data_IF_406542067824
#
_entry.id   IF_406542067824
#
_cell.length_a   1.000
_cell.length_b   1.000
_cell.length_c   1.000
_cell.angle_alpha   90.00
_cell.angle_beta   90.00
_cell.angle_gamma   90.00
#
_symmetry.space_group_name_H-M   'P 1'
#
loop_
_entity.id
_entity.type
_entity.pdbx_description
1 polymer ?
#
# COMPACT_ATOMS: atom_id res chain seq x y z
N UNK A 1 28.89 1.83 40.14
CA UNK A 1 27.80 0.55 40.11
C UNK A 1 26.28 1.09 39.21
N UNK A 2 27.14 1.11 37.89
CA UNK A 2 26.08 1.35 36.41
C UNK A 2 26.20 -0.16 35.81
N UNK A 3 26.79 -0.86 35.79
CA UNK A 3 26.84 -2.41 35.27
C UNK A 3 25.94 -2.43 35.16
N UNK A 4 25.24 -2.95 36.34
CA UNK A 4 23.91 -3.78 36.60
C UNK A 4 22.29 -3.39 35.87
N UNK A 5 22.43 -1.69 35.56
CA UNK A 5 21.42 -0.93 34.93
C UNK A 5 21.55 -1.43 33.40
N UNK A 6 22.84 -1.20 33.02
CA UNK A 6 23.26 -1.61 31.56
C UNK A 6 23.31 -3.09 31.32
N UNK A 7 23.60 -4.04 32.04
CA UNK A 7 23.41 -5.15 32.28
C UNK A 7 21.94 -6.08 31.32
N UNK A 8 20.99 -5.33 32.68
CA UNK A 8 19.70 -5.38 32.68
C UNK A 8 18.94 -4.95 31.42
N UNK A 9 19.14 -3.99 30.78
CA UNK A 9 18.57 -2.75 29.63
C UNK A 9 19.22 -3.82 28.56
N UNK A 10 20.78 -4.31 28.80
CA UNK A 10 20.96 -5.01 27.11
C UNK A 10 19.94 -6.92 26.92
N UNK A 11 20.21 -7.51 28.57
CA UNK A 11 19.35 -8.71 28.39
C UNK A 11 17.84 -8.85 27.90
N UNK A 12 17.67 -7.95 27.88
CA UNK A 12 16.07 -7.75 27.45
C UNK A 12 15.94 -6.61 26.08
N UNK A 13 15.98 -7.44 24.88
CA UNK A 13 15.91 -6.70 23.56
C UNK A 13 14.90 -5.34 23.53
N UNK A 14 15.09 -4.79 21.95
CA UNK A 14 14.66 -3.45 21.64
C UNK A 14 13.15 -3.35 21.56
N UNK A 15 12.77 -1.73 22.34
CA UNK A 15 11.99 -1.31 22.91
C UNK A 15 10.91 -1.02 21.99
N UNK A 16 9.81 -1.67 21.50
CA UNK A 16 8.50 -1.19 21.10
C UNK A 16 7.33 -1.98 21.45
N UNK A 17 7.27 -1.77 22.76
CA UNK A 17 5.87 -2.07 23.50
C UNK A 17 5.70 -0.93 25.07
N UNK A 18 4.63 -0.62 24.62
CA UNK A 18 4.37 0.46 25.98
C UNK A 18 4.71 -0.12 27.13
N UNK A 19 4.09 -1.86 27.82
CA UNK A 19 4.77 -2.22 28.45
C UNK A 19 6.18 -2.45 29.03
N UNK A 20 6.94 -1.88 28.23
CA UNK A 20 8.40 -1.55 28.49
C UNK A 20 8.88 -0.04 29.04
N UNK A 21 8.32 0.44 29.04
CA UNK A 21 8.42 2.17 29.09
C UNK A 21 7.51 2.03 30.53
N UNK A 22 6.50 1.10 30.95
CA UNK A 22 5.52 1.46 32.51
C UNK A 22 6.80 0.58 33.00
N UNK A 23 6.95 -0.59 32.51
CA UNK A 23 8.32 -1.19 33.90
C UNK A 23 9.62 -0.41 34.18
N UNK A 24 10.17 0.25 32.77
CA UNK A 24 11.64 1.54 33.27
C UNK A 24 10.60 2.75 34.43
N UNK A 25 9.66 2.67 33.80
CA UNK A 25 9.19 4.00 34.68
C UNK A 25 8.75 3.29 36.15
N UNK A 26 8.53 2.28 36.70
CA UNK A 26 8.60 1.61 38.28
C UNK A 26 10.19 0.99 38.43
N UNK A 27 10.89 1.13 37.55
CA UNK A 27 12.25 0.97 37.96
C UNK A 27 12.75 2.01 38.73
N UNK A 28 12.73 3.48 37.74
CA UNK A 28 12.95 4.39 38.07
C UNK A 28 12.63 5.09 38.91
N UNK A 29 10.93 4.64 39.62
CA UNK A 29 10.78 5.39 40.62
C UNK A 29 11.17 4.62 42.06
N UNK A 30 11.36 2.89 41.52
CA UNK A 30 12.34 2.14 42.89
C UNK A 30 13.57 2.63 43.14
N UNK A 31 13.95 3.23 42.16
CA UNK A 31 15.57 3.94 42.19
C UNK A 31 15.51 4.80 42.42
N UNK A 32 14.50 5.56 42.82
CA UNK A 32 14.38 7.53 43.20
C UNK A 32 14.22 7.25 44.52
N UNK A 33 13.27 6.11 45.10
CA UNK A 33 13.04 6.08 45.97
C UNK A 33 14.28 5.05 47.03
N UNK A 34 14.92 4.55 46.33
CA UNK A 34 16.48 3.67 47.25
C UNK A 34 17.15 5.14 47.21
N UNK A 35 17.00 6.32 46.41
CA UNK A 35 18.31 7.27 46.68
C UNK A 35 17.73 8.04 47.82
N UNK A 36 16.00 8.19 47.69
CA UNK A 36 15.54 8.95 49.09
C UNK A 36 15.83 8.25 50.36
N UNK A 37 15.99 7.32 50.13
CA UNK A 37 16.47 6.31 51.85
C UNK A 37 17.95 6.94 52.21
N UNK A 38 18.55 6.68 50.89
CA UNK A 38 20.13 6.79 50.98
C UNK A 38 20.54 8.14 51.35
N UNK A 39 19.52 9.25 50.80
CA UNK A 39 19.38 11.06 50.81
C UNK A 39 18.99 11.84 52.00
N UNK A 40 18.78 11.23 53.31
CA UNK A 40 18.33 12.04 53.88
C UNK A 40 18.98 13.36 54.48
N UNK A 41 19.96 14.18 54.39
CA UNK A 41 21.12 14.70 54.35
C UNK A 41 20.72 16.50 53.78
N UNK A 42 19.65 16.14 52.56
CA UNK A 42 19.45 17.32 51.97
C UNK A 42 17.95 17.76 51.46
N UNK A 43 18.09 18.70 51.85
CA UNK A 43 16.43 19.47 51.61
C UNK A 43 15.84 19.56 50.42
N UNK A 44 16.85 20.67 49.47
CA UNK A 44 16.49 20.41 48.06
C UNK A 44 16.17 19.12 47.23
N UNK A 45 16.28 18.16 47.63
CA UNK A 45 16.34 16.92 46.77
C UNK A 45 15.06 16.32 46.96
N UNK A 46 14.12 17.02 48.29
CA UNK A 46 12.58 16.23 48.19
C UNK A 46 11.80 16.90 47.47
N UNK A 47 12.24 18.75 47.59
CA UNK A 47 11.61 19.24 46.71
C UNK A 47 11.31 18.77 45.05
N UNK A 48 12.72 18.23 44.52
CA UNK A 48 13.43 18.12 42.99
C UNK A 48 11.85 16.72 42.71
N UNK A 49 12.16 15.66 44.25
CA UNK A 49 11.33 14.66 43.70
C UNK A 49 9.97 14.95 44.02
N UNK A 50 9.26 15.87 44.35
CA UNK A 50 7.83 16.56 44.47
C UNK A 50 7.61 17.12 43.22
N UNK A 51 8.31 18.22 42.83
CA UNK A 51 8.20 18.30 41.40
C UNK A 51 8.03 17.05 40.53
N UNK A 52 9.23 16.18 40.06
CA UNK A 52 8.79 15.09 39.27
C UNK A 52 8.07 14.07 39.26
N UNK A 53 7.28 13.93 40.71
CA UNK A 53 6.41 13.18 40.99
C UNK A 53 4.85 14.09 40.43
N UNK A 54 4.61 15.50 40.21
CA UNK A 54 3.78 15.86 39.75
C UNK A 54 4.13 16.06 38.50
N UNK A 55 5.18 16.54 38.06
CA UNK A 55 5.19 16.40 36.53
C UNK A 55 4.59 14.87 35.78
N UNK A 56 5.46 13.78 36.67
CA UNK A 56 4.92 12.39 36.03
C UNK A 56 3.17 12.30 36.09
N UNK A 57 3.05 12.28 36.52
CA UNK A 57 1.46 12.56 36.87
C UNK A 57 0.44 13.56 35.95
N UNK A 58 0.71 14.62 35.99
CA UNK A 58 -0.10 15.61 35.13
C UNK A 58 0.43 15.86 33.91
N UNK A 59 1.45 15.62 33.52
CA UNK A 59 2.29 15.53 32.10
C UNK A 59 1.80 14.32 31.54
N UNK A 60 1.73 13.13 32.11
CA UNK A 60 1.18 12.44 30.60
C UNK A 60 -0.02 12.25 29.68
N UNK A 61 -0.83 13.30 30.47
CA UNK A 61 -2.38 13.61 29.62
C UNK A 61 -2.07 14.93 28.59
N UNK A 62 -1.32 16.08 29.50
CA UNK A 62 -0.98 17.11 28.04
C UNK A 62 0.19 16.61 26.94
N UNK A 63 0.82 15.71 27.49
CA UNK A 63 1.94 15.50 26.62
C UNK A 63 1.17 14.74 25.31
N UNK A 64 0.20 13.36 25.49
CA UNK A 64 -0.46 12.86 24.82
C UNK A 64 -1.55 13.88 24.05
N UNK A 65 -1.90 14.54 24.38
CA UNK A 65 -2.83 15.50 24.29
C UNK A 65 -2.40 16.46 23.16
N UNK A 66 -1.16 16.71 23.25
CA UNK A 66 -0.53 17.73 22.41
C UNK A 66 0.04 17.15 21.74
N UNK A 67 0.82 15.99 21.63
CA UNK A 67 1.53 14.79 20.00
C UNK A 67 -0.36 14.81 19.32
N UNK A 68 -1.46 14.49 19.91
CA UNK A 68 -2.34 14.14 19.42
C UNK A 68 -2.76 15.26 18.19
N UNK A 69 -2.81 16.64 18.90
CA UNK A 69 -3.22 17.66 18.69
C UNK A 69 -2.20 18.51 17.25
N UNK A 70 -0.64 18.00 17.58
CA UNK A 70 0.30 18.22 16.65
C UNK A 70 -0.07 17.23 15.38
N UNK A 71 -0.29 15.74 15.76
CA UNK A 71 -0.49 15.06 14.91
C UNK A 71 -1.52 15.24 13.89
N UNK A 72 -2.95 15.74 14.32
CA UNK A 72 -4.02 16.65 13.64
C UNK A 72 -3.51 17.37 12.57
N UNK A 73 -2.97 18.39 13.17
CA UNK A 73 -2.23 19.80 12.84
C UNK A 73 -1.09 19.44 11.49
N UNK A 74 -0.39 18.20 12.32
CA UNK A 74 0.52 17.71 10.93
C UNK A 74 -0.32 17.18 9.68
N UNK A 75 -1.50 16.13 10.10
CA UNK A 75 -2.25 15.19 9.06
C UNK A 75 -3.17 16.46 8.22
N UNK A 76 -3.57 17.57 8.52
CA UNK A 76 -4.65 18.33 8.32
C UNK A 76 -3.47 19.27 7.12
N UNK A 77 -2.32 19.50 7.40
CA UNK A 77 -1.26 20.41 6.92
C UNK A 77 -0.62 19.29 5.79
N UNK A 78 -1.11 17.82 5.82
CA UNK A 78 -0.33 17.11 4.65
C UNK A 78 -1.31 16.68 3.56
N UNK A 79 -2.28 17.61 3.79
CA UNK A 79 -3.69 17.30 3.02
C UNK A 79 -3.85 16.00 2.83
N UNK A 80 -5.11 15.63 2.01
CA UNK A 80 -5.76 14.22 1.51
C UNK A 80 -4.98 13.30 1.14
N UNK A 81 -4.04 12.48 1.37
CA UNK A 81 -3.26 11.79 0.57
C UNK A 81 -3.79 11.45 -0.86
N UNK A 82 -2.86 11.83 -1.72
CA UNK A 82 -3.10 11.67 -3.32
C UNK A 82 -3.66 10.11 -3.62
N UNK A 83 -5.18 10.52 -4.21
CA UNK A 83 -5.87 9.17 -4.46
C UNK A 83 -4.59 7.99 -5.23
N UNK A 84 -4.65 6.88 -4.41
CA UNK A 84 -4.08 5.72 -4.99
C UNK A 84 -4.22 5.88 -6.18
N UNK A 85 -2.91 5.89 -7.24
CA UNK A 85 -3.35 5.28 -8.75
C UNK A 85 -3.63 3.88 -9.01
N UNK A 86 -4.44 3.72 -9.87
CA UNK A 86 -5.21 2.66 -10.06
C UNK A 86 -4.07 1.41 -10.23
N UNK A 87 -3.85 0.19 -9.91
CA UNK A 87 -2.97 -0.41 -10.46
C UNK A 87 -3.11 -0.89 -11.61
N UNK A 88 -2.01 -1.60 -12.12
CA UNK A 88 -2.44 -2.41 -13.17
C UNK A 88 -2.96 -3.40 -13.44
N UNK A 89 -3.47 -4.28 -12.56
CA UNK A 89 -4.36 -4.92 -12.59
C UNK A 89 -5.77 -4.72 -12.22
N UNK A 90 -6.09 -3.81 -11.56
CA UNK A 90 -7.31 -3.21 -11.17
C UNK A 90 -7.97 -2.38 -12.43
N UNK A 91 -6.63 -1.67 -13.57
CA UNK A 91 -6.88 -1.12 -14.79
C UNK A 91 -7.71 -2.10 -15.46
N UNK A 92 -6.59 -3.01 -15.69
CA UNK A 92 -6.88 -4.41 -16.96
C UNK A 92 -8.19 -5.03 -16.51
N UNK A 93 -8.54 -4.95 -15.09
CA UNK A 93 -9.77 -5.50 -14.91
C UNK A 93 -10.96 -4.94 -15.42
N UNK A 94 -11.12 -3.48 -15.08
CA UNK A 94 -11.81 -2.63 -15.53
C UNK A 94 -11.83 -2.75 -16.96
N UNK A 95 -10.93 -2.52 -17.25
CA UNK A 95 -10.78 -2.42 -19.03
C UNK A 95 -11.88 -3.61 -19.31
N UNK A 96 -11.69 -4.87 -19.07
CA UNK A 96 -11.89 -5.89 -19.56
C UNK A 96 -13.69 -5.90 -19.47
N UNK A 97 -14.08 -5.41 -17.97
CA UNK A 97 -15.90 -5.38 -17.81
C UNK A 97 -16.11 -4.18 -18.45
N UNK A 98 -15.39 -2.75 -18.65
CA UNK A 98 -16.30 -2.13 -19.32
C UNK A 98 -16.23 -2.61 -20.92
N UNK A 99 -15.58 -3.15 -21.30
CA UNK A 99 -15.56 -3.70 -22.52
C UNK A 99 -16.30 -4.78 -22.86
N UNK A 100 -16.63 -5.56 -22.40
CA UNK A 100 -17.53 -6.54 -22.50
C UNK A 100 -19.07 -6.02 -22.16
N UNK A 101 -19.27 -5.20 -21.54
CA UNK A 101 -20.51 -4.22 -21.40
C UNK A 101 -20.45 -3.60 -22.35
N UNK A 102 -20.15 -2.72 -22.94
CA UNK A 102 -19.74 -1.76 -24.26
C UNK A 102 -20.17 -2.47 -25.49
N UNK A 103 -19.80 -3.64 -25.43
CA UNK A 103 -19.69 -4.65 -27.15
C UNK A 103 -21.18 -5.64 -26.62
N UNK A 104 -21.85 -6.16 -25.46
CA UNK A 104 -23.00 -6.09 -25.18
C UNK A 104 -24.08 -4.96 -25.56
N UNK A 105 -24.07 -3.67 -25.38
CA UNK A 105 -24.41 -2.73 -25.38
C UNK A 105 -25.02 -2.58 -27.09
N UNK A 106 -23.66 -2.97 -27.71
CA UNK A 106 -23.52 -2.54 -29.07
C UNK A 106 -24.14 -3.38 -29.73
N UNK A 107 -24.50 -4.67 -29.34
CA UNK A 107 -24.94 -5.84 -29.80
C UNK A 107 -26.15 -5.63 -29.98
N UNK A 108 -26.53 -5.29 -28.70
CA UNK A 108 -28.39 -4.51 -28.46
C UNK A 108 -28.64 -3.48 -29.24
N UNK A 109 -27.79 -2.69 -29.47
CA UNK A 109 -28.11 -1.39 -30.28
C UNK A 109 -27.89 -1.84 -31.81
N UNK A 110 -27.50 -2.95 -32.33
CA UNK A 110 -27.63 -3.04 -33.43
C UNK A 110 -28.78 -4.25 -34.02
N UNK A 111 -29.04 -4.66 -33.01
CA UNK A 111 -30.30 -5.58 -33.36
C UNK A 111 -31.62 -4.34 -33.39
N UNK A 112 -31.60 -3.49 -32.51
CA UNK A 112 -33.19 -2.55 -32.40
C UNK A 112 -33.05 -1.97 -33.88
N UNK A 113 -34.27 -1.57 -34.42
CA UNK A 113 -34.79 -1.53 -35.34
C UNK A 113 -34.51 0.81 -35.68
N UNK A 114 -33.62 0.81 -34.55
CA UNK A 114 -32.94 2.19 -34.51
C UNK A 114 -31.99 2.14 -35.51
N UNK A 115 -31.53 1.07 -35.48
CA UNK A 115 -30.22 0.87 -36.14
C UNK A 115 -29.90 0.81 -37.98
N UNK A 116 -29.48 1.81 -38.53
CA UNK A 116 -28.68 2.02 -39.45
C UNK A 116 -28.27 1.34 -40.21
N UNK A 117 -28.30 -0.18 -40.45
CA UNK A 117 -27.60 -1.32 -40.54
C UNK A 117 -26.64 -0.65 -41.94
N UNK A 118 -27.31 -0.27 -43.19
CA UNK A 118 -26.72 -0.16 -44.28
C UNK A 118 -25.27 1.28 -44.54
N UNK A 119 -25.73 1.65 -43.49
CA UNK A 119 -24.72 3.30 -43.15
C UNK A 119 -23.78 2.44 -42.20
N UNK A 120 -23.64 1.94 -41.49
CA UNK A 120 -22.74 1.11 -41.15
C UNK A 120 -21.71 0.25 -41.87
N UNK A 121 -22.30 -0.74 -42.61
CA UNK A 121 -21.78 -1.67 -43.60
C UNK A 121 -21.08 -0.68 -44.36
N UNK A 122 -21.21 0.50 -45.05
CA UNK A 122 -20.97 0.97 -46.13
C UNK A 122 -19.30 1.54 -45.25
N UNK A 123 -18.88 2.16 -43.95
CA UNK A 123 -17.84 2.70 -43.16
C UNK A 123 -17.20 1.01 -42.78
N UNK A 124 -17.74 0.02 -42.36
CA UNK A 124 -16.42 -1.32 -41.92
C UNK A 124 -16.06 -1.56 -42.34
N UNK A 125 -14.57 -2.01 -42.34
CA UNK A 125 -14.05 -3.01 -43.32
C UNK A 125 -14.23 -4.26 -43.56
N UNK A 126 -14.86 -4.86 -42.10
CA UNK A 126 -15.23 -6.40 -42.42
C UNK A 126 -16.86 -6.63 -41.73
N UNK A 127 -17.58 -6.32 -43.49
CA UNK A 127 -18.77 -5.97 -42.66
C UNK A 127 -19.66 -8.04 -42.17
N UNK A 128 -18.87 -8.64 -43.14
CA UNK A 128 -19.41 -10.07 -42.46
C UNK A 128 -18.51 -10.40 -41.04
N UNK A 129 -17.79 -10.54 -40.76
CA UNK A 129 -17.30 -10.25 -39.07
C UNK A 129 -17.79 -9.75 -38.51
N UNK A 130 -18.28 -8.73 -38.49
CA UNK A 130 -19.76 -7.40 -38.42
C UNK A 130 -20.92 -7.86 -38.12
N UNK A 131 -21.51 -8.68 -38.93
CA UNK A 131 -22.33 -9.26 -38.91
C UNK A 131 -22.84 -10.66 -37.62
N UNK A 132 -21.36 -11.38 -38.10
CA UNK A 132 -21.46 -12.21 -37.35
C UNK A 132 -21.39 -11.87 -35.62
N UNK A 133 -20.41 -10.87 -35.31
CA UNK A 133 -20.48 -10.66 -33.99
C UNK A 133 -21.72 -10.08 -33.96
N UNK A 134 -22.43 -9.52 -34.16
CA UNK A 134 -23.50 -9.07 -34.55
C UNK A 134 -24.87 -10.41 -34.02
N UNK A 135 -24.80 -11.42 -34.60
CA UNK A 135 -25.18 -12.57 -34.33
C UNK A 135 -25.29 -13.10 -33.20
N UNK A 136 -23.89 -12.96 -32.78
CA UNK A 136 -23.56 -13.25 -31.19
C UNK A 136 -22.18 -14.27 -31.17
N UNK A 137 -21.64 -14.43 -31.93
CA UNK A 137 -20.00 -14.67 -32.11
C UNK A 137 -18.84 -13.96 -31.48
N UNK A 138 -17.81 -14.51 -31.16
CA UNK A 138 -17.58 -14.25 -30.71
C UNK A 138 -16.12 -12.40 -31.07
N UNK A 139 -16.08 -11.46 -30.88
CA UNK A 139 -15.71 -10.18 -31.42
C UNK A 139 -13.92 -10.15 -32.15
N UNK A 140 -13.61 -11.56 -31.65
CA UNK A 140 -12.24 -12.00 -31.67
C UNK A 140 -11.99 -13.08 -32.47
N UNK A 141 -11.60 -13.56 -33.31
CA UNK A 141 -11.13 -14.94 -34.01
C UNK A 141 -9.96 -15.71 -33.59
N UNK A 142 -10.16 -17.12 -33.81
CA UNK A 142 -9.44 -18.03 -33.01
C UNK A 142 -7.75 -17.59 -33.61
N UNK A 143 -7.75 -17.59 -34.73
CA UNK A 143 -6.55 -16.86 -35.51
C UNK A 143 -5.87 -15.50 -34.37
N UNK A 144 -6.48 -14.48 -34.02
CA UNK A 144 -6.18 -13.54 -33.22
C UNK A 144 -5.80 -14.47 -32.23
N UNK A 145 -6.14 -14.51 -31.39
CA UNK A 145 -6.55 -15.40 -29.86
C UNK A 145 -5.00 -16.25 -29.98
N UNK A 146 -5.02 -17.04 -30.90
CA UNK A 146 -3.33 -18.08 -31.31
C UNK A 146 -1.92 -17.50 -31.62
N UNK A 147 -2.65 -16.07 -32.23
CA UNK A 147 -1.18 -15.19 -32.51
C UNK A 147 -0.68 -14.47 -31.06
N UNK A 148 -1.82 -13.76 -30.47
CA UNK A 148 -1.64 -12.90 -29.27
C UNK A 148 -0.95 -13.90 -28.20
N UNK A 149 -1.01 -15.28 -28.11
CA UNK A 149 -0.64 -16.15 -27.28
C UNK A 149 0.74 -16.37 -27.87
N UNK A 150 0.83 -16.80 -28.92
CA UNK A 150 2.34 -16.78 -29.35
C UNK A 150 2.83 -15.77 -28.93
N UNK A 151 2.75 -14.74 -29.28
CA UNK A 151 3.20 -13.08 -29.07
C UNK A 151 3.45 -12.71 -27.72
N UNK A 152 2.92 -13.32 -27.10
CA UNK A 152 2.32 -12.37 -25.24
C UNK A 152 2.38 -13.86 -24.07
N UNK A 153 1.56 -15.02 -24.84
CA UNK A 153 1.82 -15.93 -24.23
C UNK A 153 3.25 -16.67 -23.23
N UNK A 154 2.85 -17.67 -22.71
CA UNK A 154 3.97 -18.06 -21.54
C UNK A 154 5.49 -19.29 -22.56
N UNK A 155 4.89 -19.41 -23.84
CA UNK A 155 5.71 -19.71 -25.52
C UNK A 155 6.65 -18.79 -26.05
N UNK A 156 6.28 -17.60 -26.24
CA UNK A 156 7.21 -16.34 -26.40
C UNK A 156 8.27 -15.58 -25.61
N UNK A 157 8.27 -15.97 -24.17
CA UNK A 157 8.94 -15.41 -23.34
C UNK A 157 10.00 -17.27 -23.47
N UNK A 158 10.17 -17.93 -23.91
CA UNK A 158 11.04 -19.28 -23.68
C UNK A 158 11.27 -19.37 -24.80
N UNK A 159 11.06 -18.28 -26.27
CA UNK A 159 12.05 -18.36 -27.74
C UNK A 159 12.97 -17.35 -27.62
N UNK A 160 12.53 -16.56 -26.83
CA UNK A 160 13.76 -14.86 -26.47
C UNK A 160 14.55 -15.65 -25.97
N UNK A 161 14.63 -16.43 -25.21
CA UNK A 161 16.00 -16.73 -24.20
C UNK A 161 16.81 -17.85 -25.25
N UNK A 162 16.39 -18.40 -26.33
CA UNK A 162 17.00 -19.29 -26.77
C UNK A 162 17.35 -19.04 -28.10
N UNK A 163 17.75 -17.88 -28.07
CA UNK A 163 18.68 -17.16 -29.47
C UNK A 163 19.68 -16.69 -28.88
N UNK A 164 20.71 -17.98 -29.35
CA UNK A 164 22.31 -17.13 -28.76
C UNK A 164 22.63 -16.42 -29.98
N UNK A 165 23.21 -15.28 -29.32
CA UNK A 165 23.90 -14.06 -30.07
C UNK A 165 24.49 -14.79 -30.58
N UNK A 166 25.08 -14.82 -32.03
CA UNK A 166 26.58 -15.60 -32.75
C UNK A 166 27.43 -13.94 -32.67
N UNK A 167 28.29 -13.99 -31.99
CA UNK A 167 29.47 -12.64 -32.06
C UNK A 167 30.02 -12.98 -33.43
N UNK A 168 29.33 -12.79 -34.31
CA UNK A 168 30.21 -12.58 -35.73
C UNK A 168 31.57 -11.63 -35.43
N UNK A 169 32.71 -12.57 -35.50
CA UNK A 169 33.95 -11.77 -34.93
C UNK A 169 34.44 -10.73 -36.14
N UNK A 170 34.59 -9.53 -35.62
CA UNK A 170 35.78 -8.66 -36.33
C UNK A 170 36.63 -9.19 -36.76
N UNK A 171 37.37 -9.68 -38.07
CA UNK A 171 38.95 -9.76 -37.90
C UNK A 171 38.82 -10.10 -39.46
#
# INVERSE_FOLDING_TARGET
MGFLSFGICYRYGPLENERSINLLSWALQLLGLLLMYSGIQIHPIALALVLIAFCTKNLDYPLHWAFAAYRRLQSSWLGPSPPRLLTEEEFRLQGEVETRRALEELRSYCRSPEFSAWAAVSRIQAPKRFADFVGGASHVTHNEVSVHEREYGLGGIFLEDHSPVSPLAEQ
#
